data_IF_687632495946
#
_entry.id   IF_687632495946
#
_cell.length_a   1.000
_cell.length_b   1.000
_cell.length_c   1.000
_cell.angle_alpha   90.00
_cell.angle_beta   90.00
_cell.angle_gamma   90.00
#
_symmetry.space_group_name_H-M   'P 1'
#
loop_
_entity.id
_entity.type
_entity.pdbx_description
1 polymer ?
#
# COMPACT_ATOMS: atom_id res chain seq x y z
N UNK A 1 -9.93 25.25 22.13
CA UNK A 1 -10.29 23.97 21.93
C UNK A 1 -9.86 23.66 20.52
N UNK A 2 -8.92 22.61 19.95
CA UNK A 2 -8.65 21.92 19.24
C UNK A 2 -10.21 21.04 18.40
N UNK A 3 -10.82 21.30 17.66
CA UNK A 3 -11.82 20.50 17.01
C UNK A 3 -10.93 19.26 17.32
N UNK A 4 -11.57 18.15 17.67
CA UNK A 4 -11.12 17.17 16.70
C UNK A 4 -11.86 16.90 15.43
N UNK A 5 -10.73 16.82 14.49
CA UNK A 5 -11.26 16.65 12.96
C UNK A 5 -11.24 14.97 13.07
N UNK A 6 -12.52 14.55 12.96
CA UNK A 6 -12.85 13.55 12.58
C UNK A 6 -12.57 13.15 11.78
N UNK A 7 -11.29 12.42 11.00
CA UNK A 7 -11.15 11.96 10.40
C UNK A 7 -11.63 10.53 9.47
N UNK A 8 -12.47 10.90 8.39
CA UNK A 8 -13.12 10.05 8.04
C UNK A 8 -12.55 9.11 6.75
N UNK A 9 -12.27 7.75 7.30
CA UNK A 9 -11.49 7.23 7.05
C UNK A 9 -12.49 5.76 5.86
N UNK A 10 -12.54 6.21 4.71
CA UNK A 10 -13.40 5.23 3.62
C UNK A 10 -13.17 3.82 3.58
N UNK A 11 -11.71 2.92 4.39
CA UNK A 11 -11.19 2.10 4.21
C UNK A 11 -11.61 1.21 5.62
N UNK A 12 -12.32 2.09 6.66
CA UNK A 12 -12.60 1.40 7.73
C UNK A 12 -13.85 0.68 7.77
N UNK A 13 -13.69 -0.53 8.46
CA UNK A 13 -15.39 -1.14 8.57
C UNK A 13 -15.82 -0.37 10.13
N UNK A 14 -16.87 -0.17 9.77
CA UNK A 14 -17.75 -0.11 11.84
C UNK A 14 -16.55 0.07 12.49
N UNK A 15 -16.62 -0.60 13.76
CA UNK A 15 -15.81 -0.45 15.10
C UNK A 15 -14.73 -1.10 14.64
N UNK A 16 -14.61 -1.95 13.65
CA UNK A 16 -13.15 -3.00 13.38
C UNK A 16 -11.91 -1.98 13.73
N UNK A 17 -10.79 -2.74 14.03
CA UNK A 17 -9.35 -2.29 14.03
C UNK A 17 -9.17 -1.42 12.79
N UNK A 18 -8.57 -0.80 12.52
CA UNK A 18 -8.20 -0.32 11.00
C UNK A 18 -7.07 -1.69 10.49
N UNK A 19 -7.09 -1.92 9.85
CA UNK A 19 -6.00 -2.22 8.89
C UNK A 19 -4.70 -2.48 8.94
N UNK A 20 -4.33 -1.00 9.39
CA UNK A 20 -2.56 -0.30 9.23
C UNK A 20 -2.45 -0.63 10.72
N UNK A 21 -3.44 -1.57 11.69
CA UNK A 21 -3.56 -1.67 13.29
C UNK A 21 -3.76 -3.26 13.60
N UNK A 22 -4.03 -3.72 12.46
CA UNK A 22 -3.98 -5.35 12.39
C UNK A 22 -2.61 -6.05 12.32
N UNK A 23 -2.23 -6.72 13.18
CA UNK A 23 -0.35 -7.28 13.39
C UNK A 23 -0.74 -9.11 12.42
N UNK A 24 -1.88 -9.33 13.00
CA UNK A 24 -2.18 -11.18 11.70
C UNK A 24 -2.82 -10.70 11.04
N UNK A 25 -2.80 -11.98 10.06
CA UNK A 25 -3.44 -11.99 8.60
C UNK A 25 -3.23 -13.56 8.22
N UNK A 26 -4.88 -13.81 8.91
CA UNK A 26 -5.44 -15.39 8.72
C UNK A 26 -5.74 -15.76 7.07
N UNK A 27 -5.23 -17.18 7.29
CA UNK A 27 -5.20 -17.95 5.73
C UNK A 27 -4.93 -17.54 4.83
N UNK A 28 -3.97 -16.78 4.58
CA UNK A 28 -3.35 -15.85 3.41
C UNK A 28 -1.92 -16.30 3.39
N UNK A 29 -1.18 -17.44 4.02
CA UNK A 29 0.11 -17.56 3.37
C UNK A 29 0.50 -17.63 2.22
N UNK A 30 -0.33 -18.63 1.59
CA UNK A 30 0.24 -18.72 0.34
C UNK A 30 0.92 -17.09 -0.47
N UNK A 31 0.10 -16.42 0.31
CA UNK A 31 0.05 -14.55 -1.04
C UNK A 31 1.41 -13.74 -0.07
N UNK A 32 1.32 -13.75 1.50
CA UNK A 32 2.39 -13.60 1.93
C UNK A 32 3.90 -14.35 1.59
N UNK A 33 3.83 -15.87 0.98
CA UNK A 33 4.94 -16.30 0.50
C UNK A 33 5.77 -16.24 -1.09
N UNK A 34 4.39 -16.34 -2.05
CA UNK A 34 4.38 -15.34 -2.97
C UNK A 34 5.41 -13.88 -2.78
N UNK A 35 4.59 -12.97 -2.10
CA UNK A 35 5.53 -11.87 -1.85
C UNK A 35 6.90 -12.03 -1.57
N UNK A 36 6.77 -12.63 -0.58
CA UNK A 36 8.76 -13.06 -0.18
C UNK A 36 9.67 -13.60 -1.06
N UNK A 37 8.64 -14.80 -1.29
CA UNK A 37 9.80 -15.56 -2.92
C UNK A 37 10.06 -14.28 -3.89
N UNK A 38 9.54 -13.16 -3.86
CA UNK A 38 9.75 -12.10 -5.22
C UNK A 38 10.90 -11.57 -4.34
N UNK A 39 10.50 -10.68 -3.30
CA UNK A 39 11.48 -10.01 -2.23
C UNK A 39 13.09 -11.13 -2.23
N UNK A 40 13.42 -11.67 -1.85
CA UNK A 40 14.17 -12.83 -1.89
C UNK A 40 15.19 -12.94 -3.35
N UNK A 41 14.70 -12.47 -4.30
CA UNK A 41 15.36 -12.39 -5.76
C UNK A 41 15.99 -11.81 -6.10
N UNK A 42 15.60 -10.60 -5.20
CA UNK A 42 16.63 -9.17 -5.28
C UNK A 42 15.83 -8.52 -6.46
N UNK A 43 14.83 -8.64 -7.34
CA UNK A 43 13.85 -8.42 -8.43
C UNK A 43 12.28 -8.34 -7.84
N UNK A 44 12.65 -7.24 -6.63
CA UNK A 44 10.88 -6.99 -6.76
C UNK A 44 10.42 -6.38 -7.62
N UNK A 45 8.74 -6.76 -7.74
CA UNK A 45 8.10 -5.91 -8.80
C UNK A 45 7.78 -4.55 -8.32
N UNK A 46 7.77 -3.35 -8.34
CA UNK A 46 6.91 -2.22 -7.67
C UNK A 46 6.00 -2.33 -8.00
N UNK A 47 4.88 -2.77 -9.00
CA UNK A 47 4.08 -2.96 -8.52
C UNK A 47 2.83 -3.94 -8.37
N UNK A 48 2.35 -4.24 -7.54
CA UNK A 48 1.28 -5.36 -6.85
C UNK A 48 -0.08 -4.95 -6.84
N UNK A 49 -1.01 -5.94 -7.17
CA UNK A 49 -2.15 -6.25 -6.92
C UNK A 49 -2.59 -6.86 -6.31
N UNK A 50 -3.17 -7.07 -5.16
CA UNK A 50 -3.87 -7.59 -4.19
C UNK A 50 -5.42 -7.20 -4.09
N UNK A 51 -6.04 -8.97 -5.00
CA UNK A 51 -7.37 -9.02 -5.28
C UNK A 51 -7.75 -9.98 -4.44
N UNK A 52 -9.25 -10.36 -4.44
CA UNK A 52 -10.08 -11.28 -3.61
C UNK A 52 -11.88 -10.65 -2.90
N UNK A 53 -12.90 -11.16 -2.56
CA UNK A 53 -13.93 -10.24 -2.16
C UNK A 53 -12.86 -9.68 -1.06
N UNK A 54 -14.75 -8.87 -0.88
CA UNK A 54 -14.83 -7.95 0.50
C UNK A 54 -14.28 -8.65 2.09
N UNK A 55 -13.45 -8.14 2.96
CA UNK A 55 -13.25 -8.67 3.96
C UNK A 55 -12.26 -9.69 4.30
N UNK A 56 -11.51 -10.39 3.02
CA UNK A 56 -10.49 -10.94 3.29
C UNK A 56 -9.00 -10.72 3.27
N UNK A 57 -8.98 -9.81 3.73
CA UNK A 57 -7.40 -8.78 4.87
C UNK A 57 -6.57 -8.56 3.82
N UNK A 58 -7.21 -7.89 2.31
CA UNK A 58 -6.16 -7.54 1.63
C UNK A 58 -5.83 -6.37 2.04
N UNK A 59 -6.51 -5.42 2.75
CA UNK A 59 -5.88 -3.86 3.15
C UNK A 59 -4.82 -4.77 4.51
N UNK A 60 -5.21 -5.45 5.15
CA UNK A 60 -4.40 -5.69 6.28
C UNK A 60 -2.67 -6.52 5.64
N UNK A 61 -2.93 -7.45 4.67
CA UNK A 61 -1.83 -8.18 3.81
C UNK A 61 -1.17 -6.73 3.08
N UNK A 62 -1.54 -5.76 2.35
CA UNK A 62 -0.95 -4.21 2.01
C UNK A 62 0.20 -3.69 3.23
N UNK A 63 -1.02 -3.49 4.19
CA UNK A 63 -0.32 -2.59 5.36
C UNK A 63 1.21 -3.64 5.94
N UNK A 64 0.81 -5.21 5.83
CA UNK A 64 1.78 -6.12 6.55
C UNK A 64 3.00 -5.96 5.72
N UNK A 65 2.76 -5.87 4.55
CA UNK A 65 4.04 -5.53 3.38
C UNK A 65 4.41 -4.50 3.53
N UNK A 66 4.29 -3.33 3.95
CA UNK A 66 4.54 -1.80 4.03
C UNK A 66 5.85 -1.78 5.33
N UNK A 67 4.74 -2.03 6.40
CA UNK A 67 5.90 -2.48 7.45
C UNK A 67 6.63 -3.29 6.97
N UNK A 68 6.97 -4.27 6.93
CA UNK A 68 8.12 -4.96 6.76
C UNK A 68 8.59 -4.78 5.64
N UNK A 69 8.56 -3.84 4.23
CA UNK A 69 9.41 -3.04 3.49
C UNK A 69 9.96 -1.85 3.80
N UNK A 70 9.20 -0.92 5.19
CA UNK A 70 9.80 0.19 5.49
C UNK A 70 11.00 0.30 6.87
N UNK A 71 10.48 -1.25 7.07
CA UNK A 71 11.55 -1.62 8.38
C UNK A 71 12.57 -2.16 8.13
N UNK A 72 12.51 -2.85 7.38
CA UNK A 72 13.95 -3.50 6.22
C UNK A 72 15.07 -2.47 6.17
N UNK A 73 15.98 -2.71 6.72
CA UNK A 73 17.42 -1.39 6.20
C UNK A 73 18.14 -2.36 5.59
N UNK A 74 18.52 -1.92 4.21
CA UNK A 74 19.12 -2.24 3.39
C UNK A 74 20.96 -1.79 3.87
N UNK A 75 21.39 -3.04 4.45
CA UNK A 75 22.51 -2.48 4.77
C UNK A 75 23.62 -1.99 3.84
N UNK A 76 24.51 -0.96 4.12
CA UNK A 76 25.51 -0.23 3.27
C UNK A 76 26.51 -0.44 2.56
N UNK A 77 25.97 -2.47 2.45
CA UNK A 77 27.12 -3.14 2.34
C UNK A 77 28.90 -3.67 2.80
N UNK A 78 29.33 -2.86 3.74
CA UNK A 78 30.33 -2.85 4.30
C UNK A 78 30.76 -4.74 5.24
N UNK A 79 29.15 -5.47 5.71
CA UNK A 79 29.07 -6.59 5.73
C UNK A 79 28.32 -7.41 5.08
N UNK A 80 28.28 -7.14 4.13
CA UNK A 80 27.40 -7.62 3.25
C UNK A 80 25.88 -7.14 3.08
N UNK A 81 25.32 -7.56 1.97
CA UNK A 81 23.59 -7.28 1.90
C UNK A 81 22.95 -7.82 2.94
N UNK A 82 22.15 -7.72 3.59
CA UNK A 82 21.34 -8.33 4.63
C UNK A 82 20.45 -9.22 3.59
N UNK A 83 19.87 -10.30 4.57
CA UNK A 83 19.09 -11.76 3.76
C UNK A 83 18.04 -10.80 3.68
N UNK A 84 16.97 -11.59 2.81
CA UNK A 84 15.89 -10.75 2.66
C UNK A 84 15.03 -11.49 4.14
N UNK A 85 13.69 -10.91 4.29
CA UNK A 85 13.17 -11.60 5.42
C UNK A 85 12.19 -13.09 4.75
N UNK A 86 11.82 -13.42 5.47
CA UNK A 86 11.50 -14.84 5.78
C UNK A 86 10.14 -14.80 6.08
N UNK A 87 9.37 -14.13 6.99
CA UNK A 87 8.01 -13.71 7.33
C UNK A 87 7.53 -11.93 7.32
N UNK A 88 6.76 -11.72 7.20
CA UNK A 88 6.21 -9.98 7.21
C UNK A 88 6.09 -9.53 8.55
N UNK A 89 6.10 -10.27 9.33
CA UNK A 89 5.54 -10.02 10.41
C UNK A 89 7.20 -9.14 11.19
N UNK A 90 7.07 -7.99 11.39
CA UNK A 90 8.03 -7.35 12.31
C UNK A 90 7.66 -6.79 14.00
N UNK A 91 8.92 -6.60 14.69
CA UNK A 91 8.01 -6.06 15.89
C UNK A 91 7.25 -4.61 16.14
N UNK A 92 6.35 -5.27 17.09
CA UNK A 92 5.11 -3.97 17.24
C UNK A 92 5.74 -3.00 17.90
N UNK A 93 7.15 -2.90 18.57
CA UNK A 93 7.70 -1.98 18.86
C UNK A 93 8.71 -1.15 17.89
N UNK A 94 8.70 -1.91 16.86
CA UNK A 94 9.44 -1.09 15.98
C UNK A 94 9.23 -0.17 15.56
N UNK A 95 9.76 1.38 15.38
CA UNK A 95 9.57 2.64 15.10
C UNK A 95 8.87 2.99 13.74
N UNK A 96 8.79 1.69 13.00
CA UNK A 96 8.38 2.14 11.60
C UNK A 96 6.64 1.69 12.05
N UNK A 97 6.23 0.31 12.93
CA UNK A 97 5.00 0.00 13.18
C UNK A 97 4.26 1.15 14.06
N UNK A 98 4.71 1.47 15.41
CA UNK A 98 4.36 2.77 15.82
C UNK A 98 3.42 4.02 14.87
N UNK A 99 4.95 4.58 13.95
CA UNK A 99 4.59 5.37 12.77
C UNK A 99 3.04 4.98 11.98
N UNK A 100 3.49 4.11 11.38
CA UNK A 100 2.21 3.69 10.41
C UNK A 100 0.84 3.59 10.96
N UNK A 101 1.14 2.89 12.24
CA UNK A 101 -0.20 3.03 13.13
C UNK A 101 -0.85 4.50 13.69
N UNK A 102 0.71 5.39 13.63
CA UNK A 102 0.13 7.13 13.98
C UNK A 102 -0.58 7.36 12.69
N UNK A 103 -0.63 7.07 11.56
CA UNK A 103 -0.51 7.68 10.53
C UNK A 103 0.74 9.02 9.93
N UNK A 104 1.61 9.05 10.51
CA UNK A 104 3.17 9.79 10.81
C UNK A 104 4.06 8.93 10.00
N UNK A 105 3.75 8.00 9.24
CA UNK A 105 5.42 7.41 8.53
C UNK A 105 5.33 8.43 7.34
N UNK A 106 6.54 8.67 7.22
CA UNK A 106 6.80 9.76 5.93
C UNK A 106 6.72 9.24 4.46
N UNK A 107 7.36 7.67 4.59
CA UNK A 107 7.32 6.80 3.63
C UNK A 107 6.85 5.61 3.12
N UNK A 108 5.32 5.82 3.91
CA UNK A 108 4.09 5.30 3.79
C UNK A 108 2.82 6.30 2.42
N UNK A 109 2.68 6.35 1.78
CA UNK A 109 1.63 7.08 1.36
C UNK A 109 -0.02 5.63 0.81
N UNK A 110 -1.12 6.79 1.43
CA UNK A 110 -2.23 5.85 1.46
C UNK A 110 -3.28 6.57 0.63
N UNK A 111 -3.16 6.52 -1.10
CA UNK A 111 -4.37 7.08 -2.23
C UNK A 111 -5.73 6.29 -1.91
N UNK A 112 -6.80 7.19 -1.50
CA UNK A 112 -7.72 6.92 -0.97
C UNK A 112 -9.01 7.71 -1.35
N UNK A 113 -10.46 7.22 -1.53
CA UNK A 113 -11.23 8.79 -1.24
C UNK A 113 -11.23 9.86 -0.59
N UNK A 114 -10.89 10.87 -0.44
CA UNK A 114 -10.68 12.14 -0.13
C UNK A 114 -12.25 12.66 0.42
N UNK A 115 -11.91 13.27 1.45
CA UNK A 115 -13.54 14.67 1.56
C UNK A 115 -13.47 15.46 0.77
N UNK A 116 -14.74 16.30 0.99
CA UNK A 116 -14.96 17.25 0.63
C UNK A 116 -14.62 18.45 1.53
N UNK A 117 -13.98 19.25 1.33
CA UNK A 117 -13.49 19.88 2.58
C UNK A 117 -14.71 21.15 2.79
N UNK A 118 -15.73 21.23 1.75
CA UNK A 118 -17.13 22.02 2.26
C UNK A 118 -18.22 21.09 2.79
N UNK A 119 -18.21 20.56 2.11
CA UNK A 119 -19.25 19.63 2.70
C UNK A 119 -19.24 18.19 3.48
N UNK A 120 -17.98 18.47 3.94
CA UNK A 120 -17.14 17.05 4.74
C UNK A 120 -17.97 15.47 4.29
N UNK A 121 -18.06 15.81 3.00
CA UNK A 121 -18.51 14.25 2.48
C UNK A 121 -17.81 13.70 1.76
N UNK A 122 -17.35 12.28 1.70
CA UNK A 122 -16.14 11.86 0.51
C UNK A 122 -16.86 11.38 -0.67
N UNK A 123 -15.52 12.46 -1.58
CA UNK A 123 -16.13 11.46 -2.95
C UNK A 123 -15.92 10.23 -3.09
N UNK A 124 -17.47 10.02 -4.48
CA UNK A 124 -17.26 8.75 -4.84
C UNK A 124 -16.43 8.07 -5.83
N UNK A 125 -15.05 8.81 -5.72
CA UNK A 125 -14.07 8.19 -6.43
C UNK A 125 -12.85 9.11 -5.82
N UNK A 126 -12.00 8.12 -6.40
CA UNK A 126 -10.39 8.75 -6.21
C UNK A 126 -9.72 9.97 -7.31
N UNK A 127 -9.57 10.89 -7.29
CA UNK A 127 -9.58 12.14 -8.48
C UNK A 127 -8.40 11.56 -8.86
N UNK A 128 -8.15 12.36 -10.03
CA UNK A 128 -6.88 12.36 -10.66
C UNK A 128 -5.60 13.74 -9.61
N UNK A 129 -6.29 14.40 -8.87
CA UNK A 129 -5.68 15.32 -7.92
C UNK A 129 -5.14 14.58 -6.81
N UNK A 130 -5.52 13.60 -6.12
CA UNK A 130 -5.12 12.69 -5.46
C UNK A 130 -3.90 11.84 -5.76
N UNK A 131 -4.05 11.45 -6.69
CA UNK A 131 -2.85 10.68 -7.73
C UNK A 131 -1.81 11.94 -8.18
N UNK A 132 -2.02 12.77 -8.03
CA UNK A 132 -1.14 14.07 -8.20
C UNK A 132 0.16 14.23 -7.50
N UNK A 133 -0.96 13.83 -5.93
CA UNK A 133 0.07 14.04 -5.03
C UNK A 133 1.85 12.73 -5.00
N UNK A 134 0.62 12.25 -5.61
CA UNK A 134 2.34 10.91 -5.46
C UNK A 134 3.35 11.04 -6.09
N UNK A 135 3.31 11.93 -7.31
CA UNK A 135 4.80 12.64 -7.45
C UNK A 135 5.17 12.98 -6.85
N UNK A 136 5.10 14.32 -6.27
CA UNK A 136 5.70 14.93 -5.02
C UNK A 136 6.45 13.92 -4.36
N UNK A 137 4.99 12.91 -3.85
CA UNK A 137 5.99 11.72 -2.31
C UNK A 137 6.86 11.27 -3.19
N UNK A 138 6.61 10.20 -4.37
CA UNK A 138 8.15 9.71 -4.81
C UNK A 138 9.16 10.53 -5.46
N UNK A 139 8.92 11.73 -5.38
CA UNK A 139 10.37 13.04 -5.73
C UNK A 139 11.01 12.67 -4.72
N UNK A 140 10.60 12.89 -3.34
CA UNK A 140 11.10 12.97 -2.02
C UNK A 140 11.93 11.68 -1.89
N UNK A 141 11.64 10.37 -2.42
CA UNK A 141 12.86 9.41 -2.39
C UNK A 141 13.94 9.51 -2.60
N UNK A 142 14.30 10.23 -3.96
CA UNK A 142 15.42 10.62 -4.50
C UNK A 142 16.30 11.42 -3.65
N UNK A 143 15.53 11.80 -2.63
CA UNK A 143 16.80 12.84 -1.44
C UNK A 143 17.28 12.11 -0.86
N UNK A 144 16.23 11.06 -0.05
CA UNK A 144 16.86 10.44 1.08
C UNK A 144 17.35 8.60 0.81
N UNK A 145 17.34 8.75 -0.24
CA UNK A 145 17.24 7.28 -0.24
C UNK A 145 16.90 6.22 0.11
N UNK A 146 15.51 6.37 0.20
CA UNK A 146 15.07 5.12 0.97
C UNK A 146 13.88 4.76 0.58
N UNK A 147 13.16 3.64 0.77
CA UNK A 147 12.00 3.42 0.04
C UNK A 147 10.78 3.78 0.29
N UNK A 148 10.20 4.08 -0.47
CA UNK A 148 8.57 4.12 -0.29
C UNK A 148 7.67 3.34 -0.60
N UNK A 149 6.39 3.33 0.11
CA UNK A 149 5.39 2.86 -0.11
C UNK A 149 4.08 3.55 -0.60
N UNK A 150 3.22 3.13 -1.50
CA UNK A 150 1.77 3.77 -1.67
C UNK A 150 1.14 2.43 -1.55
N UNK A 151 0.13 2.71 -0.87
CA UNK A 151 -1.00 1.91 -1.05
C UNK A 151 -2.22 2.39 -1.35
N UNK A 152 -3.16 1.93 -2.14
CA UNK A 152 -4.12 2.33 -3.49
C UNK A 152 -5.22 1.99 -3.17
N UNK A 153 -6.35 2.11 -2.02
CA UNK A 153 -7.60 1.54 -1.32
C UNK A 153 -9.20 2.46 -2.36
N UNK A 154 -9.74 2.22 -2.72
CA UNK A 154 -9.73 1.10 -3.28
C UNK A 154 -9.53 1.15 -4.52
N UNK A 155 -8.33 0.42 -5.59
CA UNK A 155 -8.22 0.54 -7.22
C UNK A 155 -9.25 0.97 -8.15
N UNK A 156 -10.24 0.11 -8.24
CA UNK A 156 -11.44 0.25 -8.79
C UNK A 156 -12.58 1.21 -8.33
N UNK A 157 -11.81 2.40 -7.59
CA UNK A 157 -12.40 3.63 -7.41
C UNK A 157 -12.24 4.61 -7.98
N UNK A 158 -10.74 4.80 -8.66
CA UNK A 158 -10.46 5.48 -9.48
C UNK A 158 -11.04 5.68 -10.53
N UNK A 159 -11.17 7.17 -11.02
CA UNK A 159 -11.55 7.52 -12.12
C UNK A 159 -10.48 7.82 -13.17
N UNK A 160 -11.17 7.82 -14.37
CA UNK A 160 -10.04 7.51 -15.86
C UNK A 160 -9.02 8.19 -15.82
N UNK A 161 -9.12 9.16 -15.32
CA UNK A 161 -8.12 10.48 -15.45
C UNK A 161 -7.13 10.16 -14.68
N UNK A 162 -7.34 9.33 -13.01
CA UNK A 162 -6.78 9.04 -12.14
C UNK A 162 -6.05 7.84 -12.11
N UNK A 163 -6.71 7.07 -12.61
CA UNK A 163 -6.07 5.81 -13.03
C UNK A 163 -4.90 5.63 -14.69
N UNK A 164 -5.20 6.71 -15.53
CA UNK A 164 -3.97 7.07 -16.40
C UNK A 164 -2.63 7.63 -15.73
N UNK A 165 -3.17 8.35 -14.92
CA UNK A 165 -2.18 9.64 -14.15
C UNK A 165 -1.23 7.99 -13.00
N UNK A 166 -1.73 7.02 -12.67
CA UNK A 166 -1.32 5.99 -11.70
C UNK A 166 -0.39 5.36 -12.83
N UNK A 167 -0.92 4.87 -14.05
CA UNK A 167 -0.36 3.76 -14.99
C UNK A 167 1.08 4.86 -15.07
N UNK A 168 1.51 6.11 -15.21
CA UNK A 168 2.88 6.85 -15.19
C UNK A 168 3.96 6.20 -14.46
N UNK A 169 3.37 5.72 -13.04
CA UNK A 169 4.17 5.37 -12.10
C UNK A 169 4.41 3.72 -12.24
N UNK A 170 3.67 2.84 -13.28
CA UNK A 170 3.58 1.46 -13.63
C UNK A 170 4.65 1.47 -14.40
N UNK A 171 4.42 2.27 -15.33
CA UNK A 171 5.56 1.99 -16.51
C UNK A 171 6.72 2.51 -16.72
N UNK A 172 6.75 3.81 -15.50
CA UNK A 172 8.62 4.18 -15.00
C UNK A 172 8.46 4.65 -13.52
N UNK A 173 8.48 3.58 -13.03
CA UNK A 173 8.82 3.52 -11.65
C UNK A 173 10.08 4.38 -11.17
N UNK A 174 9.63 5.04 -10.21
CA UNK A 174 11.00 5.67 -9.90
C UNK A 174 11.67 4.62 -8.95
N UNK A 175 13.26 4.66 -8.47
CA UNK A 175 13.41 3.92 -7.68
C UNK A 175 13.06 4.17 -6.56
N UNK A 176 13.21 2.31 -5.89
CA UNK A 176 12.93 2.01 -4.54
C UNK A 176 11.51 2.75 -4.23
N UNK A 177 10.53 2.17 -5.16
CA UNK A 177 9.12 2.99 -5.23
C UNK A 177 8.34 1.27 -5.23
N UNK A 178 7.21 1.07 -4.13
CA UNK A 178 6.70 -0.44 -3.83
C UNK A 178 5.04 0.09 -4.15
N UNK A 179 4.19 -0.46 -4.66
CA UNK A 179 2.83 0.66 -5.21
C UNK A 179 2.20 -1.14 -5.02
N UNK A 180 1.47 -0.76 -4.16
CA UNK A 180 -0.11 -1.76 -3.79
C UNK A 180 -1.37 -1.33 -4.10
N UNK A 181 -1.88 -1.88 -4.85
CA UNK A 181 -3.47 -2.12 -5.46
C UNK A 181 -4.14 -2.86 -4.09
N UNK A 182 -4.98 -2.26 -4.12
CA UNK A 182 -6.20 -3.23 -3.57
C UNK A 182 -7.34 -3.11 -4.35
N UNK A 183 -7.63 -4.27 -4.70
CA UNK A 183 -9.19 -4.66 -5.40
C UNK A 183 -9.88 -5.69 -4.93
N UNK A 184 -11.43 -4.78 -5.13
CA UNK A 184 -12.21 -6.53 -4.92
C UNK A 184 -13.03 -6.38 -6.33
N UNK A 185 -12.54 -5.67 -7.14
CA UNK A 185 -13.32 -5.64 -8.60
C UNK A 185 -12.20 -5.92 -9.40
N UNK A 186 -10.90 -6.58 -10.03
CA UNK A 186 -10.14 -6.34 -10.97
C UNK A 186 -10.70 -6.62 -12.27
N UNK A 187 -11.56 -6.90 -12.74
CA UNK A 187 -12.58 -6.72 -13.49
C UNK A 187 -12.70 -5.40 -14.01
N UNK A 188 -12.65 -4.46 -12.88
CA UNK A 188 -13.17 -2.52 -13.34
C UNK A 188 -11.94 -2.26 -13.62
N UNK A 189 -10.78 -2.57 -13.42
CA UNK A 189 -9.50 -1.89 -13.19
C UNK A 189 -9.31 -1.76 -15.10
N UNK A 190 -8.46 -0.80 -15.30
CA UNK A 190 -7.85 -0.83 -16.77
C UNK A 190 -6.87 -2.23 -16.99
N UNK A 191 -7.02 -2.80 -17.74
CA UNK A 191 -6.41 -3.84 -18.35
C UNK A 191 -5.48 -3.60 -18.45
N UNK A 192 -4.35 -2.24 -18.81
CA UNK A 192 -2.97 -1.67 -18.84
C UNK A 192 -2.31 -1.82 -17.24
N UNK A 193 -3.38 -1.01 -16.65
CA UNK A 193 -3.00 -1.47 -15.10
C UNK A 193 -2.90 -2.69 -14.20
N UNK A 194 -3.58 -3.99 -14.98
CA UNK A 194 -3.74 -5.33 -14.53
C UNK A 194 -2.45 -5.85 -14.69
N UNK A 195 -1.92 -5.44 -16.34
CA UNK A 195 -0.67 -6.33 -16.89
C UNK A 195 0.51 -5.79 -16.52
N UNK A 196 0.58 -4.54 -16.07
CA UNK A 196 1.90 -4.08 -15.15
C UNK A 196 1.76 -4.69 -13.79
N UNK A 197 1.05 -5.19 -13.02
CA UNK A 197 0.89 -5.63 -11.74
C UNK A 197 1.45 -7.17 -11.62
N UNK A 198 1.99 -7.25 -10.48
CA UNK A 198 1.79 -8.99 -10.28
C UNK A 198 0.87 -8.89 -9.17
N UNK A 199 0.11 -10.33 -9.35
CA UNK A 199 -0.97 -10.86 -8.50
C UNK A 199 -0.81 -11.14 -7.31
N UNK A 200 -1.52 -10.89 -5.93
CA UNK A 200 -1.61 -11.30 -4.97
C UNK A 200 -3.43 -11.84 -4.77
N UNK A 201 -3.46 -12.88 -5.10
CA UNK A 201 -5.00 -13.93 -4.90
C UNK A 201 -5.39 -14.24 -3.65
N UNK A 202 -6.20 -13.18 -2.80
CA UNK A 202 -6.52 -13.80 -1.46
C UNK A 202 -8.12 -14.51 -1.87
N UNK A 203 -7.75 -15.47 -0.61
CA UNK A 203 -9.18 -16.29 -0.76
C UNK A 203 -9.87 -16.31 0.51
N UNK A 204 -11.38 -16.57 0.42
CA UNK A 204 -11.98 -16.40 2.11
C UNK A 204 -11.36 -17.62 2.47
N UNK A 205 -11.30 -17.75 3.98
CA UNK A 205 -11.21 -18.24 4.66
C UNK A 205 -12.72 -20.13 4.41
N UNK A 206 -12.03 -20.57 4.48
CA UNK A 206 -12.91 -22.06 4.37
C UNK A 206 -13.58 -22.38 5.60
#
# INVERSE_FOLDING_TARGET
MAKDEVIIEPDRIGDAPHPREATALFGQQAAEDAFLAAWSTGRMHHGWLITGPRGVGKATLAYRIARARLAFEEGDGLFGAPEPPTMLDIDPDHPVAHRIKAMSEPRLFTLRRTANEKTEKLYTQIRVDDVRALKDFFQLSAADGGWRVAIVDAAEEMNNSAANALLKFLEEPPEKVLILLISHAPARLLPTIRSRCRTLALMPLG
#
